data_IF_866651121946
#
_entry.id   IF_866651121946
#
_cell.length_a   1.000
_cell.length_b   1.000
_cell.length_c   1.000
_cell.angle_alpha   90.00
_cell.angle_beta   90.00
_cell.angle_gamma   90.00
#
_symmetry.space_group_name_H-M   'P 1'
#
loop_
_entity.id
_entity.type
_entity.pdbx_description
1 polymer ?
#
# COMPACT_ATOMS: atom_id res chain seq x y z
N UNK A 1 15.67 0.45 4.15
CA UNK A 1 14.29 0.25 5.20
C UNK A 1 14.53 -0.90 6.17
N UNK A 2 14.07 -1.14 7.09
CA UNK A 2 14.39 -1.98 8.47
C UNK A 2 13.54 -1.76 9.39
N UNK A 3 12.94 -3.16 9.77
CA UNK A 3 11.77 -2.91 10.37
C UNK A 3 12.35 -2.36 11.91
N UNK A 4 11.40 -1.31 12.83
CA UNK A 4 11.88 -0.65 13.80
C UNK A 4 11.54 -1.62 15.30
N UNK A 5 10.56 -2.94 14.67
CA UNK A 5 10.11 -3.66 15.87
C UNK A 5 10.61 -5.02 15.73
N UNK A 6 11.24 -6.01 16.87
CA UNK A 6 11.11 -7.12 16.52
C UNK A 6 9.88 -8.13 15.54
N UNK A 7 10.92 -8.83 14.65
CA UNK A 7 10.36 -9.56 13.68
C UNK A 7 9.30 -10.72 14.07
N UNK A 8 10.16 -11.23 15.05
CA UNK A 8 9.37 -12.34 15.69
C UNK A 8 7.67 -11.83 16.29
N UNK A 9 7.25 -11.01 16.67
CA UNK A 9 6.28 -10.51 16.88
C UNK A 9 4.90 -9.86 15.62
N UNK A 10 6.09 -9.72 14.79
CA UNK A 10 5.07 -8.94 13.49
C UNK A 10 4.99 -10.63 12.61
N UNK A 11 5.39 -11.77 12.61
CA UNK A 11 5.89 -12.76 12.05
C UNK A 11 4.26 -13.52 12.23
N UNK A 12 3.68 -14.14 10.93
CA UNK A 12 2.36 -14.59 10.87
C UNK A 12 2.62 -15.96 12.56
N UNK A 13 1.59 -16.05 13.27
CA UNK A 13 2.03 -17.31 14.29
C UNK A 13 1.98 -18.55 13.42
N UNK A 14 1.10 -19.07 12.60
CA UNK A 14 1.04 -20.11 11.82
C UNK A 14 2.26 -19.94 10.52
N UNK A 15 3.38 -19.04 10.31
CA UNK A 15 4.66 -19.27 9.53
C UNK A 15 5.52 -18.08 10.45
N UNK A 16 6.12 -19.10 11.79
CA UNK A 16 6.97 -18.17 12.27
C UNK A 16 8.17 -17.73 11.35
N UNK A 17 8.83 -16.29 12.23
CA UNK A 17 9.99 -16.52 11.48
C UNK A 17 11.49 -17.21 12.01
N UNK A 18 12.00 -17.82 10.66
CA UNK A 18 12.80 -18.51 11.24
C UNK A 18 14.75 -18.24 11.38
N UNK A 19 14.54 -17.20 10.77
CA UNK A 19 16.06 -16.26 10.58
C UNK A 19 16.86 -15.93 12.18
N UNK A 20 17.72 -15.99 12.02
CA UNK A 20 18.64 -15.65 13.94
C UNK A 20 18.30 -14.08 14.03
N UNK A 21 18.16 -13.61 12.82
CA UNK A 21 18.10 -11.95 13.37
C UNK A 21 17.39 -11.42 13.36
N UNK A 22 16.98 -10.66 14.71
CA UNK A 22 15.55 -10.19 15.46
C UNK A 22 15.19 -9.04 14.85
N UNK A 23 15.84 -7.94 14.17
CA UNK A 23 15.61 -7.05 13.75
C UNK A 23 15.93 -7.56 11.93
N UNK A 24 14.77 -7.67 11.44
CA UNK A 24 15.03 -7.60 9.50
C UNK A 24 14.99 -6.86 8.80
N UNK A 25 15.47 -6.90 8.17
CA UNK A 25 15.88 -5.80 7.15
C UNK A 25 15.00 -5.96 5.67
N UNK A 26 14.85 -5.21 5.05
CA UNK A 26 13.51 -4.73 3.97
C UNK A 26 13.49 -6.11 3.50
N UNK A 27 14.90 -6.58 2.35
CA UNK A 27 14.94 -7.73 1.64
C UNK A 27 14.39 -9.20 2.31
N UNK A 28 14.67 -9.42 3.56
CA UNK A 28 14.56 -10.70 4.31
C UNK A 28 12.88 -10.26 4.68
N UNK A 29 12.38 -9.64 4.90
CA UNK A 29 10.73 -9.15 5.03
C UNK A 29 10.34 -9.64 3.77
N UNK A 30 10.68 -8.85 2.57
CA UNK A 30 10.19 -9.15 1.33
C UNK A 30 10.12 -10.78 0.86
N UNK A 31 11.56 -11.10 1.46
CA UNK A 31 11.91 -12.85 0.95
C UNK A 31 10.19 -14.09 1.84
N UNK A 32 10.27 -13.37 2.93
CA UNK A 32 9.49 -13.98 3.91
C UNK A 32 8.05 -13.73 3.31
N UNK A 33 7.58 -12.39 2.98
CA UNK A 33 6.50 -12.47 2.51
C UNK A 33 6.21 -13.13 0.96
N UNK A 34 6.64 -12.76 0.39
CA UNK A 34 6.94 -13.35 -0.87
C UNK A 34 6.80 -15.26 -0.59
N UNK A 35 7.60 -15.98 0.06
CA UNK A 35 8.02 -17.52 0.09
C UNK A 35 6.25 -17.78 0.66
N UNK A 36 6.07 -16.81 2.06
CA UNK A 36 4.60 -17.21 2.67
C UNK A 36 3.28 -17.73 1.64
N UNK A 37 3.29 -16.08 0.74
CA UNK A 37 2.40 -16.18 -0.04
C UNK A 37 2.22 -17.43 -1.29
N UNK A 38 3.77 -17.84 -1.72
CA UNK A 38 3.41 -19.01 -2.52
C UNK A 38 3.39 -20.36 -1.88
N UNK A 39 3.98 -20.14 -0.71
CA UNK A 39 3.54 -21.52 0.37
C UNK A 39 2.02 -21.76 0.44
N UNK A 40 1.27 -21.18 0.64
CA UNK A 40 0.06 -21.12 0.86
C UNK A 40 -1.34 -20.92 -0.52
N UNK A 41 -0.46 -20.57 -1.60
CA UNK A 41 -1.35 -20.30 -2.53
C UNK A 41 -1.65 -18.75 -2.99
N UNK A 42 -1.61 -17.87 -1.88
CA UNK A 42 -2.10 -16.72 -1.87
C UNK A 42 -1.66 -15.60 -3.27
N UNK A 43 -0.80 -15.88 -3.46
CA UNK A 43 0.01 -15.04 -4.89
C UNK A 43 -1.47 -15.38 -5.84
N UNK A 44 -1.44 -16.27 -5.96
CA UNK A 44 -2.74 -17.21 -6.80
C UNK A 44 -3.88 -15.98 -7.17
N UNK A 45 -4.45 -15.42 -5.78
CA UNK A 45 -5.28 -14.57 -6.01
C UNK A 45 -4.91 -12.89 -5.99
N UNK A 46 -3.78 -12.54 -6.15
CA UNK A 46 -3.75 -11.28 -6.16
C UNK A 46 -3.28 -11.15 -7.27
N UNK A 47 -4.01 -9.77 -7.86
CA UNK A 47 -3.72 -9.08 -9.12
C UNK A 47 -2.94 -7.58 -8.78
N UNK A 48 -1.82 -7.86 -9.13
CA UNK A 48 -0.39 -7.34 -9.12
C UNK A 48 -0.66 -6.08 -10.10
N UNK A 49 -0.14 -4.69 -9.99
CA UNK A 49 0.46 -3.61 -10.83
C UNK A 49 -1.13 -3.06 -11.40
N UNK A 50 -2.10 -3.13 -10.65
CA UNK A 50 -3.25 -2.94 -10.39
C UNK A 50 -3.67 -1.58 -8.75
N UNK A 51 -3.71 0.08 -9.76
CA UNK A 51 -4.43 0.79 -8.44
C UNK A 51 -5.73 0.95 -8.68
N UNK A 52 -6.63 0.95 -7.13
CA UNK A 52 -7.73 0.71 -7.07
C UNK A 52 -7.86 2.39 -7.11
N UNK A 53 -9.12 3.45 -7.92
CA UNK A 53 -9.49 4.67 -8.23
C UNK A 53 -10.75 4.99 -7.52
N UNK A 54 -11.55 3.48 -7.64
CA UNK A 54 -12.84 4.26 -6.80
C UNK A 54 -13.60 3.07 -6.55
N UNK A 55 -14.52 3.11 -5.39
CA UNK A 55 -15.14 1.93 -4.71
C UNK A 55 -16.56 2.27 -4.27
N UNK A 56 -17.35 1.97 -5.53
CA UNK A 56 -18.83 2.70 -4.90
C UNK A 56 -19.64 1.45 -4.81
N UNK A 57 -20.52 1.64 -3.76
CA UNK A 57 -21.61 0.31 -2.90
C UNK A 57 -23.12 0.47 -3.95
N UNK A 58 -23.69 0.22 -4.41
CA UNK A 58 -25.06 -0.19 -4.41
C UNK A 58 -25.93 -1.08 -3.74
N UNK A 59 -27.27 -0.63 -3.23
CA UNK A 59 -27.78 -0.81 -2.09
C UNK A 59 -29.21 -1.66 -2.92
N UNK A 60 -29.13 -1.84 -4.46
CA UNK A 60 -30.28 -2.30 -5.07
C UNK A 60 -29.09 -3.56 -4.93
N UNK A 61 -28.45 -3.75 -5.65
CA UNK A 61 -27.59 -5.10 -5.65
C UNK A 61 -26.99 -5.59 -4.53
N UNK A 62 -26.69 -5.25 -3.41
CA UNK A 62 -25.64 -5.37 -2.37
C UNK A 62 -24.72 -5.86 -2.60
N UNK A 63 -24.19 -4.74 -3.56
CA UNK A 63 -22.59 -5.23 -3.86
C UNK A 63 -21.77 -3.88 -4.40
N UNK A 64 -20.35 -3.55 -4.21
CA UNK A 64 -19.17 -3.19 -4.50
C UNK A 64 -19.25 -3.11 -5.84
N UNK A 65 -18.98 -2.31 -6.72
CA UNK A 65 -18.04 -2.14 -7.82
C UNK A 65 -16.54 -1.15 -7.52
N UNK A 66 -15.47 -1.61 -7.93
CA UNK A 66 -14.32 -1.53 -7.65
C UNK A 66 -13.74 -0.94 -8.83
N UNK A 67 -13.56 -0.10 -9.42
CA UNK A 67 -12.69 0.92 -10.58
C UNK A 67 -11.40 0.44 -10.11
N UNK A 68 -10.24 0.45 -11.22
CA UNK A 68 -8.97 0.26 -10.82
C UNK A 68 -8.05 0.19 -12.38
N UNK A 69 -6.97 0.74 -12.44
CA UNK A 69 -6.08 0.78 -13.37
C UNK A 69 -4.84 -0.19 -13.39
N UNK A 70 -5.16 -0.71 -14.49
CA UNK A 70 -4.38 -2.02 -14.99
C UNK A 70 -3.36 -1.63 -16.16
N UNK A 71 -1.77 -1.63 -16.33
CA UNK A 71 -1.20 -1.54 -17.03
C UNK A 71 -1.50 0.06 -17.85
N UNK A 72 -2.42 1.24 -17.22
CA UNK A 72 -3.04 2.32 -17.87
C UNK A 72 -4.55 2.01 -18.39
N UNK A 73 -4.58 0.69 -18.28
CA UNK A 73 -6.68 0.25 -18.55
C UNK A 73 -7.38 0.52 -17.56
N UNK A 74 -8.25 1.40 -17.60
CA UNK A 74 -9.29 0.98 -16.43
C UNK A 74 -10.13 -0.32 -16.85
N UNK A 75 -10.25 -0.39 -15.91
CA UNK A 75 -11.12 -2.09 -15.40
C UNK A 75 -11.85 -2.15 -14.21
N UNK A 76 -13.33 -2.90 -13.97
CA UNK A 76 -13.78 -3.21 -13.04
C UNK A 76 -14.25 -4.23 -12.50
N UNK A 77 -14.39 -4.77 -11.46
CA UNK A 77 -14.87 -5.89 -10.61
C UNK A 77 -15.81 -6.12 -9.82
N UNK A 78 -16.80 -6.62 -9.65
CA UNK A 78 -17.74 -6.38 -8.50
C UNK A 78 -17.51 -7.17 -7.50
N UNK A 79 -18.09 -7.02 -6.09
CA UNK A 79 -17.71 -8.33 -4.56
C UNK A 79 -19.16 -7.70 -3.89
N UNK A 80 -19.13 -8.41 -2.63
CA UNK A 80 -20.02 -8.57 -1.88
C UNK A 80 -19.02 -7.59 -0.74
N UNK A 81 -17.88 -8.12 -0.14
CA UNK A 81 -16.84 -7.52 0.32
C UNK A 81 -16.02 -7.06 0.09
N UNK A 82 -15.22 -5.93 0.45
CA UNK A 82 -14.29 -5.02 0.15
C UNK A 82 -13.81 -5.29 1.67
N UNK A 83 -12.02 -5.17 1.87
CA UNK A 83 -11.73 -4.82 2.80
C UNK A 83 -9.84 -4.00 2.54
N UNK A 84 -10.19 -3.43 2.87
CA UNK A 84 -8.74 -2.06 2.76
C UNK A 84 -7.68 -2.33 3.48
N UNK A 85 -6.62 -3.04 3.21
CA UNK A 85 -5.36 -3.36 3.77
C UNK A 85 -4.34 -2.62 2.86
N UNK A 86 -4.22 -0.73 2.56
CA UNK A 86 -3.99 -0.12 2.25
C UNK A 86 -2.31 0.61 2.39
N UNK A 87 -2.64 0.56 3.64
CA UNK A 87 -1.59 0.76 5.10
C UNK A 87 -2.10 2.69 4.89
N UNK A 88 -1.01 2.85 6.07
CA UNK A 88 -1.26 4.48 6.36
C UNK A 88 -0.74 5.34 5.27
N UNK A 89 0.55 5.43 4.96
CA UNK A 89 1.55 6.13 3.93
C UNK A 89 0.75 6.38 2.93
N UNK A 90 0.78 7.59 2.75
CA UNK A 90 0.93 8.45 1.21
C UNK A 90 1.92 8.00 0.22
N UNK A 91 1.76 7.06 -0.23
CA UNK A 91 2.78 6.84 -1.21
C UNK A 91 2.78 7.28 -2.74
N UNK A 92 2.35 8.73 -3.15
CA UNK A 92 2.12 9.44 -4.14
C UNK A 92 2.68 10.53 -3.65
N UNK A 93 2.59 11.27 -2.65
CA UNK A 93 3.40 12.25 -2.02
C UNK A 93 3.86 12.09 -0.03
N UNK A 94 5.17 12.17 -0.24
CA UNK A 94 5.51 12.59 0.92
C UNK A 94 5.22 13.37 1.15
N UNK A 95 5.25 13.89 2.55
CA UNK A 95 4.69 15.15 3.01
C UNK A 95 6.35 16.13 3.51
N UNK A 96 6.07 17.13 3.29
CA UNK A 96 7.42 17.72 2.59
C UNK A 96 6.63 19.33 4.05
N UNK A 97 7.24 19.40 5.20
CA UNK A 97 6.77 20.29 6.59
C UNK A 97 7.40 21.84 5.65
N UNK A 98 6.28 22.91 5.85
CA UNK A 98 6.66 23.93 5.43
C UNK A 98 7.21 24.97 6.04
N UNK A 99 8.72 25.20 6.40
CA UNK A 99 9.08 25.48 7.43
C UNK A 99 9.08 27.00 6.49
N UNK A 100 9.12 28.02 7.54
CA UNK A 100 9.31 29.61 6.92
C UNK A 100 10.86 29.90 6.30
N UNK A 101 11.42 28.79 6.81
CA UNK A 101 13.58 29.64 6.66
C UNK A 101 13.66 28.32 4.96
N UNK A 102 12.87 28.14 3.88
CA UNK A 102 13.34 27.69 3.17
C UNK A 102 13.89 28.43 1.81
N UNK A 103 14.63 29.59 2.08
CA UNK A 103 15.67 30.51 1.58
C UNK A 103 16.86 30.48 2.14
N UNK A 104 16.97 29.26 2.64
CA UNK A 104 18.68 28.95 2.97
C UNK A 104 19.66 27.98 2.46
N UNK A 105 20.36 27.98 1.72
CA UNK A 105 21.24 27.24 0.71
C UNK A 105 21.42 25.68 1.27
N UNK A 106 20.74 24.58 0.38
CA UNK A 106 21.81 23.92 -0.21
C UNK A 106 21.75 22.68 1.09
N UNK A 107 21.27 21.82 1.45
CA UNK A 107 21.46 20.22 1.09
C UNK A 107 20.14 19.77 0.53
N UNK A 108 20.55 19.15 -0.42
CA UNK A 108 19.30 18.04 -0.94
C UNK A 108 18.86 17.42 -0.08
N UNK A 109 17.48 17.41 0.58
CA UNK A 109 16.42 16.82 1.11
C UNK A 109 16.29 15.66 0.28
N UNK A 110 16.57 14.22 0.44
CA UNK A 110 15.63 13.35 -0.72
C UNK A 110 14.60 13.30 -0.08
N UNK A 111 13.87 13.80 -0.58
CA UNK A 111 12.12 13.26 -0.34
C UNK A 111 11.94 11.99 -1.73
N UNK A 112 11.89 10.86 -0.74
CA UNK A 112 11.60 9.67 -1.87
C UNK A 112 10.23 9.38 -2.31
N UNK A 113 9.72 10.25 -3.16
CA UNK A 113 8.83 10.16 -3.70
C UNK A 113 8.12 10.10 -5.29
N UNK A 114 8.02 9.06 -5.61
CA UNK A 114 8.26 8.94 -7.17
C UNK A 114 6.74 9.45 -7.62
N UNK A 115 6.35 10.77 -7.85
CA UNK A 115 5.24 10.88 -8.50
C UNK A 115 4.28 10.75 -10.44
N UNK A 116 3.57 11.40 -9.92
CA UNK A 116 2.87 12.08 -11.29
C UNK A 116 1.22 12.61 -10.88
N UNK A 117 0.65 13.96 -10.76
CA UNK A 117 -0.35 14.88 -10.97
C UNK A 117 -1.63 14.36 -11.80
N UNK A 118 -2.39 14.65 -11.67
CA UNK A 118 -3.64 15.45 -10.74
C UNK A 118 -5.03 15.44 -10.91
N UNK A 119 -5.68 15.52 -10.34
CA UNK A 119 -7.41 16.24 -10.99
C UNK A 119 -8.28 16.19 -9.60
N UNK A 120 -8.64 17.42 -9.13
CA UNK A 120 -9.65 17.65 -8.25
C UNK A 120 -11.03 17.40 -8.33
N UNK A 121 -11.94 16.61 -7.54
CA UNK A 121 -13.26 16.68 -7.28
C UNK A 121 -13.45 16.44 -6.04
N UNK A 122 -14.41 17.42 -5.01
CA UNK A 122 -14.82 17.91 -4.09
C UNK A 122 -15.13 16.84 -3.56
N UNK A 123 -14.21 16.15 -2.08
CA UNK A 123 -14.60 14.82 -1.65
C UNK A 123 -16.18 15.32 -0.40
N UNK A 124 -17.45 14.93 -1.10
CA UNK A 124 -18.48 15.10 -0.01
C UNK A 124 -17.56 13.71 1.13
N UNK A 125 -17.78 14.64 2.54
CA UNK A 125 -17.41 13.73 3.25
C UNK A 125 -18.56 12.54 3.88
N UNK A 126 -17.51 11.41 4.16
CA UNK A 126 -18.23 10.45 4.54
C UNK A 126 -16.74 9.95 6.13
N UNK A 127 -17.62 11.23 7.13
CA UNK A 127 -17.66 10.90 8.46
C UNK A 127 -18.73 12.02 8.76
#
# INVERSE_FOLDING_TARGET
>A
MRSDSSIFTLSFPYEPWTRKEGVADGEHIREYLTTTAHKYGIDRHIRFNSHVLAADWDSATDTWTLTFEQGGVAQQCRSRFVFFGSGYYNYDQGYTPSSPASNSSAAPWCIRSTGRKTWTTPARRWW
#
